data_IF_047748377919
#
_entry.id   IF_047748377919
#
_cell.length_a   1.000
_cell.length_b   1.000
_cell.length_c   1.000
_cell.angle_alpha   90.00
_cell.angle_beta   90.00
_cell.angle_gamma   90.00
#
_symmetry.space_group_name_H-M   'P 1'
#
loop_
_entity.id
_entity.type
_entity.pdbx_description
1 polymer ?
#
# COMPACT_ATOMS: atom_id res chain seq x y z
N UNK A 1 -32.92 20.07 6.06
CA UNK A 1 -31.81 19.69 6.70
C UNK A 1 -31.52 18.35 5.90
N UNK A 2 -31.37 18.08 5.03
CA UNK A 2 -31.14 16.39 4.02
C UNK A 2 -29.86 15.75 5.05
N UNK A 3 -30.44 14.86 5.61
CA UNK A 3 -29.73 13.83 5.86
C UNK A 3 -29.21 12.79 4.46
N UNK A 4 -27.64 13.13 4.74
CA UNK A 4 -26.92 11.68 3.90
C UNK A 4 -27.67 11.08 4.46
N UNK A 5 -27.71 9.78 3.74
CA UNK A 5 -27.88 8.73 3.49
C UNK A 5 -26.65 7.85 3.45
N UNK A 6 -25.93 7.63 4.76
CA UNK A 6 -24.62 6.16 5.18
C UNK A 6 -25.26 5.58 4.65
N UNK A 7 -25.12 4.58 2.97
CA UNK A 7 -24.86 3.73 2.89
C UNK A 7 -23.83 2.89 3.57
N UNK A 8 -23.85 2.42 4.59
CA UNK A 8 -23.55 1.64 5.74
C UNK A 8 -23.49 0.39 4.64
N UNK A 9 -22.58 0.30 3.72
CA UNK A 9 -21.88 -1.13 3.06
C UNK A 9 -21.23 -2.04 4.38
N UNK A 10 -22.09 -3.27 4.27
CA UNK A 10 -21.66 -3.97 5.15
C UNK A 10 -20.13 -4.64 4.88
N UNK A 11 -19.14 -4.59 5.74
CA UNK A 11 -17.97 -4.86 6.01
C UNK A 11 -17.92 -6.09 6.04
N UNK A 12 -18.77 -7.07 5.29
CA UNK A 12 -19.41 -8.42 5.24
C UNK A 12 -19.08 -8.76 3.32
N UNK A 13 -18.64 -7.81 2.51
CA UNK A 13 -17.85 -8.44 1.46
C UNK A 13 -17.01 -8.80 1.54
N UNK A 14 -16.58 -10.38 1.92
CA UNK A 14 -15.30 -11.08 1.84
C UNK A 14 -14.55 -10.40 1.10
N UNK A 15 -13.72 -9.69 1.51
CA UNK A 15 -12.75 -8.93 0.52
C UNK A 15 -11.63 -10.52 -0.33
N UNK A 16 -11.74 -10.33 -1.02
CA UNK A 16 -10.78 -11.33 -2.16
C UNK A 16 -9.61 -11.35 -1.68
N UNK A 17 -8.60 -12.60 -1.46
CA UNK A 17 -7.29 -12.25 -2.02
C UNK A 17 -6.89 -12.46 -3.22
N UNK A 18 -6.06 -11.56 -3.71
CA UNK A 18 -5.50 -10.50 -4.39
C UNK A 18 -4.18 -10.74 -4.82
N UNK A 19 -3.64 -11.71 -4.94
CA UNK A 19 -1.92 -11.27 -5.46
C UNK A 19 -1.53 -10.40 -6.72
N UNK A 20 -1.13 -8.97 -6.24
CA UNK A 20 -1.00 -8.02 -6.99
C UNK A 20 0.59 -8.15 -8.13
N UNK A 21 1.25 -9.68 -8.00
CA UNK A 21 2.58 -10.07 -9.04
C UNK A 21 3.58 -9.26 -9.24
N UNK A 22 3.62 -8.15 -8.12
CA UNK A 22 4.37 -7.14 -8.41
C UNK A 22 6.35 -7.43 -8.18
N UNK A 23 6.98 -6.67 -9.27
CA UNK A 23 8.13 -7.44 -9.11
C UNK A 23 8.89 -6.40 -7.11
N UNK A 24 10.07 -7.03 -6.95
CA UNK A 24 10.46 -5.83 -6.11
C UNK A 24 11.25 -4.78 -6.61
N UNK A 25 10.70 -3.85 -5.57
CA UNK A 25 12.09 -2.64 -5.84
C UNK A 25 12.42 -1.68 -4.68
N UNK A 26 13.25 -0.88 -4.85
CA UNK A 26 14.22 -0.48 -3.83
C UNK A 26 12.92 0.69 -3.21
N UNK A 27 11.88 1.04 -3.67
CA UNK A 27 11.38 2.21 -2.82
C UNK A 27 9.98 1.45 -3.42
N UNK A 28 8.91 1.66 -2.17
CA UNK A 28 7.55 1.28 -2.45
C UNK A 28 6.37 2.29 -1.62
N UNK A 29 5.64 2.84 -2.67
CA UNK A 29 4.89 4.16 -2.06
C UNK A 29 3.46 3.29 -1.77
N UNK A 30 2.08 2.97 -0.96
CA UNK A 30 0.98 2.85 -1.01
C UNK A 30 -0.18 3.56 -0.60
N UNK A 31 -1.07 4.26 -1.45
CA UNK A 31 -2.56 4.64 -0.55
C UNK A 31 -3.48 4.07 -1.38
N UNK A 32 -4.08 4.93 -0.38
CA UNK A 32 -5.54 4.40 -1.28
C UNK A 32 -5.85 5.52 -2.23
N UNK A 33 -5.48 6.73 -2.77
CA UNK A 33 -6.02 7.69 -3.78
C UNK A 33 -5.13 7.53 -4.38
N UNK A 34 -5.56 7.06 -5.84
CA UNK A 34 -4.53 7.04 -7.24
C UNK A 34 -4.41 8.49 -7.68
N UNK A 35 -4.72 9.82 -6.95
CA UNK A 35 -4.09 11.47 -7.67
C UNK A 35 -2.92 10.84 -7.04
N UNK A 36 -2.40 9.92 -5.88
CA UNK A 36 -1.01 10.14 -5.11
C UNK A 36 0.09 9.43 -5.88
N UNK A 37 -0.62 8.02 -6.32
CA UNK A 37 -0.21 7.27 -6.94
C UNK A 37 0.45 7.88 -8.53
N UNK A 38 -0.79 8.43 -9.00
CA UNK A 38 -0.77 9.12 -10.33
C UNK A 38 0.96 10.19 -10.19
N UNK A 39 0.20 11.29 -9.58
CA UNK A 39 1.33 12.22 -8.92
C UNK A 39 2.27 11.52 -8.34
N UNK A 40 2.93 10.87 -8.01
CA UNK A 40 4.32 10.28 -8.01
C UNK A 40 5.04 9.42 -9.04
N UNK A 41 3.98 8.82 -9.80
CA UNK A 41 4.24 7.91 -11.30
C UNK A 41 5.06 9.02 -11.95
N UNK A 42 3.73 10.33 -12.31
CA UNK A 42 4.81 11.52 -13.24
C UNK A 42 5.77 11.47 -13.19
N UNK A 43 6.06 11.40 -11.46
CA UNK A 43 7.16 12.62 -10.70
C UNK A 43 8.84 11.68 -11.32
N UNK A 44 7.92 10.76 -10.84
CA UNK A 44 9.05 9.35 -11.03
C UNK A 44 10.04 9.10 -12.59
N UNK A 45 8.62 9.07 -13.27
CA UNK A 45 9.12 8.91 -14.94
C UNK A 45 10.00 10.16 -15.72
N UNK A 46 9.69 11.39 -14.89
CA UNK A 46 10.21 12.85 -15.64
C UNK A 46 12.14 12.44 -14.96
N UNK A 47 12.01 11.55 -14.04
CA UNK A 47 13.82 11.51 -13.70
C UNK A 47 14.09 10.04 -13.63
N UNK A 48 13.55 9.12 -14.22
CA UNK A 48 13.23 7.63 -13.50
C UNK A 48 15.18 6.98 -13.74
N UNK A 49 16.32 7.68 -14.59
CA UNK A 49 17.18 7.24 -14.56
C UNK A 49 18.02 7.88 -13.00
N UNK A 50 17.41 8.59 -12.58
CA UNK A 50 18.06 9.02 -11.30
C UNK A 50 17.61 9.30 -10.12
N UNK A 51 16.74 8.10 -10.19
CA UNK A 51 16.10 7.25 -8.70
C UNK A 51 16.03 6.29 -8.59
N UNK A 52 15.90 6.02 -7.62
CA UNK A 52 15.93 3.93 -7.29
C UNK A 52 14.43 3.80 -8.04
N UNK A 53 14.60 2.01 -8.07
CA UNK A 53 13.34 1.23 -9.08
C UNK A 53 11.85 1.68 -7.75
N UNK A 54 10.76 1.87 -8.32
CA UNK A 54 9.90 2.02 -7.76
C UNK A 54 8.65 1.40 -7.40
N UNK A 55 8.00 1.04 -7.06
CA UNK A 55 6.45 0.48 -7.13
C UNK A 55 5.27 0.95 -6.22
N UNK A 56 4.11 0.98 -6.61
CA UNK A 56 3.10 1.97 -6.58
C UNK A 56 1.74 0.86 -6.50
N UNK A 57 1.28 0.73 -5.03
CA UNK A 57 -0.03 0.14 -5.13
C UNK A 57 -1.10 0.44 -4.13
N UNK A 58 -1.87 0.49 -4.60
CA UNK A 58 -3.73 0.92 -4.63
C UNK A 58 -3.91 0.04 -3.00
N UNK A 59 -3.79 0.66 -1.67
CA UNK A 59 -4.56 0.03 -0.68
C UNK A 59 -5.93 -1.40 -0.61
N UNK A 60 -6.67 -0.29 -1.34
CA UNK A 60 -7.83 -1.27 -2.03
C UNK A 60 -7.63 -2.42 -2.50
N UNK A 61 -6.64 -2.38 -2.97
CA UNK A 61 -6.04 -4.14 -3.54
C UNK A 61 -5.17 -5.03 -2.48
N UNK A 62 -5.06 -4.21 -1.35
CA UNK A 62 -3.82 -4.90 -0.19
C UNK A 62 -5.17 -5.28 1.04
N UNK A 63 -6.13 -5.49 0.86
CA UNK A 63 -7.64 -5.58 2.16
C UNK A 63 -7.51 -6.88 2.52
N UNK A 64 -6.58 -8.00 2.00
CA UNK A 64 -7.81 -9.59 2.26
C UNK A 64 -5.66 -9.60 3.39
N UNK A 65 -5.76 -10.03 4.55
CA UNK A 65 -4.79 -10.30 5.30
C UNK A 65 -3.69 -11.58 3.98
N UNK A 66 -3.94 -12.43 3.69
CA UNK A 66 -3.40 -13.25 2.80
C UNK A 66 -2.30 -12.02 1.85
N UNK A 67 -3.29 -10.98 1.27
CA UNK A 67 -2.72 -10.14 0.09
C UNK A 67 -1.43 -9.40 0.34
N UNK A 68 -1.56 -9.16 1.81
CA UNK A 68 -0.64 -8.06 2.68
C UNK A 68 0.31 -8.57 3.26
N UNK A 69 -0.02 -10.08 3.78
CA UNK A 69 1.38 -11.00 3.77
C UNK A 69 2.42 -11.25 2.64
N UNK A 70 2.01 -11.28 1.52
CA UNK A 70 2.43 -11.78 0.26
C UNK A 70 2.88 -10.93 -0.28
N UNK A 71 2.42 -9.33 -0.01
CA UNK A 71 3.08 -8.54 -0.61
C UNK A 71 4.14 -7.57 0.18
N UNK A 72 3.90 -8.08 1.56
CA UNK A 72 5.12 -8.07 2.77
C UNK A 72 6.34 -8.39 2.19
N UNK A 73 5.94 -9.79 2.15
CA UNK A 73 7.11 -10.77 1.86
C UNK A 73 7.67 -11.03 0.37
N UNK A 74 7.02 -10.74 -0.63
CA UNK A 74 7.70 -10.80 -2.28
C UNK A 74 8.19 -9.44 -2.11
N UNK A 75 7.72 -8.17 -1.73
CA UNK A 75 7.83 -6.69 -2.53
C UNK A 75 8.70 -6.13 -1.36
N UNK A 76 8.00 -5.89 0.33
CA UNK A 76 8.36 -5.05 0.88
C UNK A 76 9.69 -5.27 1.44
N UNK A 77 9.51 -6.86 1.59
CA UNK A 77 10.68 -7.10 3.00
C UNK A 77 11.80 -6.84 1.78
N UNK A 78 11.82 -6.95 0.87
CA UNK A 78 13.24 -6.59 0.28
C UNK A 78 13.59 -4.79 -0.77
N UNK A 79 12.23 -3.70 0.10
CA UNK A 79 12.53 -2.53 -0.33
C UNK A 79 13.30 -2.24 0.37
N UNK A 80 14.28 -0.81 0.28
CA UNK A 80 15.19 -0.11 0.87
C UNK A 80 14.46 0.68 1.72
N UNK A 81 13.44 1.28 1.31
CA UNK A 81 12.29 2.78 1.66
C UNK A 81 10.92 1.95 1.44
N UNK A 82 9.87 2.71 2.33
CA UNK A 82 8.42 2.00 2.06
C UNK A 82 7.41 3.02 2.86
N UNK A 83 6.87 3.93 2.18
CA UNK A 83 6.00 5.10 2.23
C UNK A 83 4.69 4.28 1.92
N UNK A 84 3.73 4.85 3.55
CA UNK A 84 2.30 4.20 3.64
C UNK A 84 2.15 5.68 3.85
N UNK A 85 0.63 6.23 2.63
CA UNK A 85 -0.17 7.11 2.66
C UNK A 85 -1.83 7.04 3.28
N UNK A 86 -1.77 6.99 4.55
CA UNK A 86 -3.00 6.88 4.79
C UNK A 86 -3.96 7.90 5.25
N UNK A 87 -4.62 8.53 4.68
CA UNK A 87 -5.66 9.63 5.09
C UNK A 87 -7.10 9.43 5.85
N UNK A 88 -7.76 8.16 6.26
CA UNK A 88 -7.95 8.05 7.26
C UNK A 88 -7.49 7.40 9.03
N UNK A 89 -6.17 7.74 8.99
CA UNK A 89 -5.69 7.32 10.12
C UNK A 89 -4.87 5.66 10.23
N UNK A 90 -4.54 5.05 11.13
CA UNK A 90 -4.21 4.26 11.26
C UNK A 90 -4.83 2.86 11.23
N UNK A 91 -6.44 3.05 11.79
CA UNK A 91 -7.45 2.15 11.86
C UNK A 91 -7.81 1.90 10.19
N UNK A 92 -7.73 2.28 9.35
CA UNK A 92 -8.21 1.84 7.96
C UNK A 92 -7.27 0.66 7.33
N UNK A 93 -6.42 0.54 8.12
CA UNK A 93 -4.95 -0.26 7.65
C UNK A 93 -4.28 -0.63 8.32
N UNK A 94 -4.50 -0.96 9.79
CA UNK A 94 -3.77 -1.13 10.99
C UNK A 94 -3.36 -1.99 10.76
N UNK A 95 -3.83 -3.85 10.47
CA UNK A 95 -3.15 -4.86 10.41
C UNK A 95 -1.70 -4.85 9.48
N UNK A 96 -1.69 -4.15 8.04
CA UNK A 96 -0.82 -3.85 6.96
C UNK A 96 0.08 -3.01 7.75
N UNK A 97 -0.07 -2.34 8.72
CA UNK A 97 0.87 -1.01 9.14
C UNK A 97 1.88 -2.10 10.37
N UNK A 98 1.02 -2.67 10.58
CA UNK A 98 1.74 -3.75 11.54
C UNK A 98 2.46 -4.60 10.87
N UNK A 99 2.23 -5.67 10.29
CA UNK A 99 2.99 -6.08 9.62
C UNK A 99 4.21 -5.64 8.85
N UNK A 100 3.81 -4.80 8.06
CA UNK A 100 5.17 -3.68 7.56
C UNK A 100 6.31 -3.58 8.58
N UNK A 101 5.84 -2.45 9.96
CA UNK A 101 6.52 -2.62 10.79
C UNK A 101 7.06 -3.77 11.53
N UNK A 102 6.71 -5.27 11.10
CA UNK A 102 7.21 -6.31 12.30
C UNK A 102 8.41 -6.55 10.88
N UNK A 103 7.91 -6.23 9.56
CA UNK A 103 9.19 -6.70 8.68
C UNK A 103 10.04 -5.19 8.55
N UNK A 104 10.05 -4.60 8.83
CA UNK A 104 11.35 -3.64 8.56
C UNK A 104 12.10 -3.86 9.68
N UNK A 105 11.65 -4.28 11.00
CA UNK A 105 12.89 -4.54 11.93
C UNK A 105 13.34 -5.94 11.94
N UNK A 106 12.44 -6.96 11.14
CA UNK A 106 13.14 -8.17 10.68
C UNK A 106 14.27 -7.88 9.76
N UNK A 107 14.18 -7.08 8.73
CA UNK A 107 15.19 -6.78 7.64
C UNK A 107 15.98 -5.05 7.76
N UNK A 108 15.99 -4.37 8.33
CA UNK A 108 16.19 -3.07 8.43
C UNK A 108 15.94 -2.20 7.13
N UNK A 109 15.34 -2.30 6.90
CA UNK A 109 14.38 -0.96 6.05
C UNK A 109 13.46 0.48 6.96
N UNK A 110 13.45 1.15 6.28
CA UNK A 110 12.85 2.37 6.51
C UNK A 110 11.27 2.82 6.13
#
# INVERSE_FOLDING_TARGET
>A
MHLLRSETRSLDETVEAIDLAQTPAEMVFLSFSDSDLGGLANAWERDRESFPSLRLANLSALRHPFSIDRYVERVIAKARFVIVRLLGGLDYWRYGVEEISRAAQAHGFT
#
